data_IF_101870762531
#
_entry.id   IF_101870762531
#
_cell.length_a   1.000
_cell.length_b   1.000
_cell.length_c   1.000
_cell.angle_alpha   90.00
_cell.angle_beta   90.00
_cell.angle_gamma   90.00
#
_symmetry.space_group_name_H-M   'P 1'
#
loop_
_entity.id
_entity.type
_entity.pdbx_description
1 polymer ?
#
# COMPACT_ATOMS: atom_id res chain seq x y z
N UNK A 1 -20.18 3.01 8.98
CA UNK A 1 -18.62 2.72 9.20
C UNK A 1 -17.64 3.81 7.78
N UNK A 2 -17.17 4.46 8.39
CA UNK A 2 -16.07 5.64 7.35
C UNK A 2 -15.39 4.56 6.63
N UNK A 3 -14.72 5.23 5.33
CA UNK A 3 -13.97 4.36 4.91
C UNK A 3 -13.09 6.02 4.20
N UNK A 4 -11.95 5.39 4.37
CA UNK A 4 -10.90 6.31 4.14
C UNK A 4 -10.58 6.40 3.17
N UNK A 5 -10.83 7.19 1.96
CA UNK A 5 -9.96 7.36 0.35
C UNK A 5 -8.92 8.47 0.34
N UNK A 6 -7.68 8.15 0.21
CA UNK A 6 -6.26 8.28 0.21
C UNK A 6 -5.65 8.59 -1.41
N UNK A 7 -4.58 9.00 -1.26
CA UNK A 7 -3.39 9.31 -2.29
C UNK A 7 -2.72 8.42 -2.58
N UNK A 8 -2.03 8.07 -3.21
CA UNK A 8 -1.15 7.38 -3.54
C UNK A 8 -0.37 8.72 -4.33
N UNK A 9 0.67 9.08 -3.98
CA UNK A 9 1.70 9.90 -4.36
C UNK A 9 3.44 9.69 -4.70
N UNK A 10 4.01 10.15 -5.17
CA UNK A 10 5.65 9.81 -5.58
C UNK A 10 6.77 10.62 -5.58
N UNK A 11 5.61 12.14 -4.91
CA UNK A 11 6.89 13.26 -5.18
C UNK A 11 5.85 14.59 -4.41
N UNK A 12 6.69 15.25 -3.14
CA UNK A 12 5.93 15.85 -2.68
C UNK A 12 5.04 16.77 -3.10
N UNK A 13 5.58 17.48 -4.56
CA UNK A 13 4.60 18.36 -5.35
C UNK A 13 3.52 17.72 -5.93
N UNK A 14 3.32 16.39 -5.77
CA UNK A 14 1.83 15.66 -5.68
C UNK A 14 0.93 15.54 -4.95
N UNK A 15 1.32 16.29 -3.44
CA UNK A 15 0.21 16.12 -2.74
C UNK A 15 -0.88 17.40 -2.62
N UNK A 16 -0.37 18.77 -3.08
CA UNK A 16 -1.33 19.78 -3.47
C UNK A 16 -2.50 19.71 -4.05
N UNK A 17 -2.34 18.78 -5.46
CA UNK A 17 -3.10 18.56 -6.26
C UNK A 17 -3.72 17.23 -5.98
N UNK A 18 -3.61 16.15 -5.24
CA UNK A 18 -3.91 15.32 -4.42
C UNK A 18 -4.93 15.70 -3.34
N UNK A 19 -4.61 16.95 -2.89
CA UNK A 19 -6.33 17.36 -1.89
C UNK A 19 -7.22 17.93 -2.35
N UNK A 20 -6.49 18.78 -3.56
CA UNK A 20 -7.49 19.59 -4.25
C UNK A 20 -8.67 18.10 -4.95
N UNK A 21 -8.34 16.87 -5.34
CA UNK A 21 -9.05 16.16 -6.15
C UNK A 21 -9.54 15.41 -4.90
N UNK A 22 -9.76 15.97 -3.28
CA UNK A 22 -10.70 15.51 -2.56
C UNK A 22 -9.77 14.13 -1.41
N UNK A 23 -8.57 13.82 -1.71
CA UNK A 23 -7.88 12.98 -1.02
C UNK A 23 -8.25 13.11 0.58
N UNK A 24 -8.16 12.71 1.77
CA UNK A 24 -8.34 13.12 2.69
C UNK A 24 -7.29 12.56 3.94
N UNK A 25 -5.74 12.28 2.32
CA UNK A 25 -4.74 11.80 3.23
C UNK A 25 -3.58 11.28 1.87
N UNK A 26 -2.48 11.10 2.46
CA UNK A 26 -1.89 9.41 1.89
C UNK A 26 -1.80 8.63 2.34
N UNK A 27 -2.09 7.39 2.04
CA UNK A 27 -2.03 6.12 1.70
C UNK A 27 -1.16 5.12 1.71
N UNK A 28 -0.29 6.08 0.49
CA UNK A 28 1.67 5.43 0.17
C UNK A 28 1.89 6.72 -0.54
N UNK A 29 3.06 7.09 0.12
CA UNK A 29 4.13 8.10 -0.44
C UNK A 29 5.17 6.96 -0.94
N UNK A 30 5.81 7.08 -2.04
CA UNK A 30 6.36 6.02 -2.79
C UNK A 30 7.91 6.63 -2.32
N UNK A 31 8.29 6.71 -1.48
CA UNK A 31 9.82 7.07 -0.79
C UNK A 31 11.45 7.07 -2.34
N UNK A 32 10.70 5.94 -3.02
CA UNK A 32 11.89 5.65 -4.21
C UNK A 32 12.53 6.65 -5.31
N UNK A 33 11.36 7.65 -5.41
CA UNK A 33 11.62 8.79 -5.97
C UNK A 33 12.37 9.76 -5.17
N UNK A 34 12.79 9.43 -4.24
CA UNK A 34 13.94 10.95 -3.46
C UNK A 34 15.23 10.10 -3.61
N UNK A 35 15.28 8.69 -4.11
CA UNK A 35 16.59 8.17 -4.42
C UNK A 35 17.22 7.73 -5.28
N UNK A 36 16.12 7.74 -6.59
CA UNK A 36 16.60 7.43 -8.04
C UNK A 36 17.34 8.85 -9.04
N UNK A 37 17.75 8.06 -9.75
CA UNK A 37 18.61 9.29 -10.61
C UNK A 37 19.74 9.97 -10.12
N UNK A 38 20.24 9.17 -9.06
CA UNK A 38 21.35 9.83 -7.84
C UNK A 38 22.29 9.14 -8.08
N UNK A 39 23.60 9.37 -7.67
CA UNK A 39 24.67 9.01 -7.32
C UNK A 39 25.51 8.46 -5.93
N UNK A 40 24.74 9.74 -4.93
CA UNK A 40 24.51 9.34 -3.72
C UNK A 40 23.12 9.40 -3.24
N UNK A 41 23.12 8.70 -1.91
CA UNK A 41 21.93 8.80 -1.45
C UNK A 41 21.23 9.92 -1.11
N UNK A 42 19.98 10.30 -0.85
CA UNK A 42 19.70 11.79 0.01
C UNK A 42 20.35 11.85 1.03
N UNK A 43 20.58 13.23 1.67
CA UNK A 43 20.96 13.61 2.95
C UNK A 43 19.46 13.05 3.77
N UNK A 44 19.65 13.27 5.28
CA UNK A 44 18.64 13.21 6.49
C UNK A 44 17.72 14.91 5.89
N UNK A 45 18.79 15.82 5.68
CA UNK A 45 18.13 17.24 5.64
C UNK A 45 17.49 17.09 4.40
N UNK A 46 17.15 16.50 2.79
CA UNK A 46 16.65 16.81 1.92
C UNK A 46 15.45 15.95 2.71
N UNK A 47 15.76 14.25 2.34
CA UNK A 47 14.47 13.70 2.97
C UNK A 47 13.46 13.89 4.03
N UNK A 48 14.14 14.61 5.31
CA UNK A 48 13.06 15.65 6.65
C UNK A 48 12.15 16.68 5.73
N UNK A 49 12.85 17.17 4.87
CA UNK A 49 11.81 18.94 4.02
C UNK A 49 11.31 17.74 3.64
N UNK A 50 11.46 17.40 2.16
CA UNK A 50 10.11 16.27 1.63
C UNK A 50 9.68 15.86 2.52
N UNK A 51 9.28 15.28 3.29
CA UNK A 51 8.79 14.54 4.32
C UNK A 51 7.52 15.30 4.81
N UNK A 52 8.58 16.53 5.37
CA UNK A 52 7.67 17.67 6.11
C UNK A 52 6.32 18.40 5.17
N UNK A 53 6.95 18.68 3.74
CA UNK A 53 5.97 19.11 3.23
C UNK A 53 4.96 18.72 2.62
N UNK A 54 5.24 17.24 2.70
CA UNK A 54 3.71 16.15 2.71
C UNK A 54 2.70 16.31 3.48
N UNK A 55 3.60 16.19 4.94
CA UNK A 55 2.72 15.92 6.07
C UNK A 55 2.40 17.69 6.29
N UNK A 56 2.63 19.04 6.04
CA UNK A 56 1.78 20.26 6.13
C UNK A 56 1.15 20.13 5.32
N UNK A 57 0.90 19.49 4.07
CA UNK A 57 -0.20 20.00 2.97
C UNK A 57 -1.55 19.18 3.81
N UNK A 58 -1.31 17.81 4.15
CA UNK A 58 -3.16 17.93 4.61
C UNK A 58 -3.40 18.18 5.88
N UNK A 59 -4.59 18.36 6.71
CA UNK A 59 -5.28 19.00 7.63
C UNK A 59 -4.67 18.10 8.78
N UNK A 60 -4.65 18.76 10.06
CA UNK A 60 -4.25 17.83 11.65
C UNK A 60 -5.15 16.72 11.68
N UNK A 61 -4.00 15.71 12.26
CA UNK A 61 -4.60 14.24 12.00
C UNK A 61 -5.14 13.12 11.05
N UNK A 62 -4.60 14.09 9.41
CA UNK A 62 -4.66 13.35 8.02
C UNK A 62 -3.76 12.39 8.22
N UNK A 63 -4.14 10.91 7.91
CA UNK A 63 -3.60 9.78 7.56
C UNK A 63 -2.43 10.23 6.48
N UNK A 64 -1.08 10.04 6.85
CA UNK A 64 0.03 10.50 6.07
C UNK A 64 0.97 9.18 5.79
N UNK A 65 0.97 8.10 5.35
CA UNK A 65 1.58 6.99 5.28
C UNK A 65 3.04 6.89 4.02
N UNK A 66 3.68 6.86 4.84
CA UNK A 66 5.13 6.68 4.27
C UNK A 66 6.08 5.05 4.45
N UNK A 67 6.34 4.74 3.11
CA UNK A 67 6.89 3.50 3.18
C UNK A 67 8.57 3.35 2.71
N UNK A 68 8.76 3.05 3.59
CA UNK A 68 10.63 2.83 3.47
C UNK A 68 10.85 2.36 1.95
N UNK A 69 12.09 2.66 2.04
CA UNK A 69 12.84 2.46 0.22
C UNK A 69 12.40 0.63 0.11
N UNK A 70 11.71 0.76 -1.23
CA UNK A 70 11.55 -0.01 -1.77
C UNK A 70 12.43 -0.29 -3.48
N UNK A 71 13.61 -0.94 -2.98
CA UNK A 71 14.70 -0.82 -4.36
C UNK A 71 15.06 -2.19 -3.87
N UNK A 72 16.10 -2.90 -5.21
CA UNK A 72 16.49 -3.85 -5.54
C UNK A 72 17.02 -3.71 -6.65
N UNK A 73 17.63 -4.91 -7.09
CA UNK A 73 18.39 -5.54 -8.35
C UNK A 73 17.33 -5.09 -10.08
N UNK A 74 16.19 -4.92 -9.15
CA UNK A 74 14.89 -4.59 -10.46
C UNK A 74 14.49 -3.23 -10.18
N UNK A 75 15.23 -1.86 -9.36
CA UNK A 75 15.17 -0.73 -9.24
C UNK A 75 16.39 -0.31 -8.96
N UNK A 76 17.27 -0.75 -9.30
CA UNK A 76 19.15 -0.33 -8.84
C UNK A 76 19.16 0.94 -8.42
N UNK A 77 20.29 0.87 -7.20
CA UNK A 77 20.18 2.23 -6.85
C UNK A 77 21.99 2.14 -6.64
N UNK A 78 22.64 3.68 -7.01
CA UNK A 78 24.10 3.30 -7.78
C UNK A 78 25.05 2.92 -6.39
N UNK A 79 24.44 4.03 -4.99
CA UNK A 79 24.97 3.95 -3.90
C UNK A 79 24.55 2.29 -2.92
N UNK A 80 23.07 2.00 -3.88
CA UNK A 80 23.14 0.24 -3.25
C UNK A 80 23.25 -1.12 -3.72
N UNK A 81 24.43 -0.75 -4.78
CA UNK A 81 24.17 -1.91 -5.30
C UNK A 81 24.73 -3.07 -4.77
N UNK A 82 23.66 -4.37 -4.37
CA UNK A 82 24.61 -5.80 -4.32
C UNK A 82 24.66 -6.75 -4.90
N UNK A 83 24.94 -6.04 -6.57
CA UNK A 83 25.03 -7.07 -7.33
C UNK A 83 24.14 -7.52 -8.06
N UNK A 84 23.82 -7.88 -9.44
CA UNK A 84 22.90 -9.18 -10.33
C UNK A 84 22.43 -10.00 -9.56
N UNK A 85 21.00 -10.28 -10.12
CA UNK A 85 20.32 -11.36 -9.33
C UNK A 85 19.51 -11.61 -10.35
N UNK A 86 19.52 -13.49 -10.05
CA UNK A 86 18.26 -14.18 -11.57
C UNK A 86 17.09 -13.30 -11.72
N UNK A 87 16.50 -13.48 -10.12
CA UNK A 87 15.22 -13.22 -9.79
C UNK A 87 14.88 -12.04 -8.89
N UNK A 88 15.24 -11.14 -9.53
CA UNK A 88 15.23 -9.80 -8.62
C UNK A 88 14.23 -9.33 -7.66
N UNK A 89 13.13 -9.59 -8.46
CA UNK A 89 11.49 -9.03 -8.07
C UNK A 89 11.31 -10.00 -6.36
N UNK A 90 12.42 -11.60 -6.56
CA UNK A 90 12.57 -12.98 -5.27
C UNK A 90 13.22 -12.59 -4.25
N UNK A 91 14.17 -11.91 -4.72
CA UNK A 91 15.62 -11.61 -4.16
C UNK A 91 15.67 -10.19 -2.92
N UNK A 92 16.60 -9.55 -3.15
CA UNK A 92 17.09 -8.96 -1.71
C UNK A 92 16.45 -7.44 -2.31
N UNK A 93 15.58 -7.01 -1.90
CA UNK A 93 14.51 -5.96 -2.17
C UNK A 93 13.69 -5.59 -1.01
N UNK A 94 13.46 -3.72 -0.83
CA UNK A 94 12.44 -3.82 0.17
C UNK A 94 13.37 -3.94 1.54
N UNK A 95 12.40 -4.11 2.50
CA UNK A 95 12.90 -4.35 3.83
C UNK A 95 14.21 -5.33 3.63
N UNK A 96 14.09 -6.47 2.82
CA UNK A 96 15.26 -7.29 2.67
C UNK A 96 16.78 -6.41 2.43
N UNK A 97 16.71 -5.66 1.66
CA UNK A 97 17.89 -4.55 1.31
C UNK A 97 18.48 -3.91 2.39
N UNK A 98 17.11 -3.28 3.52
CA UNK A 98 17.23 -2.54 4.68
C UNK A 98 18.00 -3.20 5.50
N UNK A 99 17.98 -4.65 5.63
CA UNK A 99 18.50 -5.57 6.52
C UNK A 99 19.95 -5.47 6.33
N UNK A 100 20.53 -5.31 4.92
CA UNK A 100 21.59 -5.23 4.55
C UNK A 100 22.27 -3.95 4.53
N UNK A 101 21.69 -3.35 4.13
CA UNK A 101 22.07 -1.45 4.43
C UNK A 101 21.59 -0.81 5.01
N UNK A 102 21.60 -1.14 6.52
CA UNK A 102 21.05 -0.06 7.45
C UNK A 102 21.56 1.19 7.42
N UNK A 103 22.34 1.42 6.98
CA UNK A 103 22.96 2.84 6.92
C UNK A 103 21.57 3.28 6.16
N UNK A 104 20.88 3.26 5.34
CA UNK A 104 19.77 3.63 4.37
C UNK A 104 18.60 3.54 5.20
N UNK A 105 18.29 2.29 5.80
CA UNK A 105 16.87 2.66 6.23
C UNK A 105 17.20 3.94 7.73
N UNK A 106 18.31 3.62 8.58
CA UNK A 106 18.65 4.65 9.88
C UNK A 106 18.40 6.00 9.45
N UNK A 107 18.89 6.44 8.08
CA UNK A 107 19.07 7.78 7.90
C UNK A 107 17.41 7.88 7.58
N UNK A 108 16.82 7.39 7.05
CA UNK A 108 14.98 7.74 6.29
C UNK A 108 14.43 7.64 7.76
N UNK A 109 14.61 6.69 8.94
CA UNK A 109 13.74 6.78 9.90
C UNK A 109 14.17 8.03 10.97
N UNK A 110 15.23 8.14 10.97
CA UNK A 110 15.71 9.42 11.74
C UNK A 110 15.10 10.85 10.36
N UNK A 111 15.23 10.90 9.88
CA UNK A 111 14.75 11.90 8.73
C UNK A 111 12.84 12.24 8.69
N UNK A 112 12.25 11.20 8.69
CA UNK A 112 10.91 11.00 9.14
C UNK A 112 10.51 11.49 10.58
N UNK A 113 11.45 11.22 11.65
CA UNK A 113 11.74 11.77 12.91
C UNK A 113 11.62 12.89 12.71
N UNK A 114 13.00 13.81 12.40
CA UNK A 114 12.55 15.24 11.91
C UNK A 114 11.30 15.64 11.39
N UNK A 115 11.37 15.06 10.67
CA UNK A 115 9.79 15.73 9.57
C UNK A 115 8.66 16.04 10.56
N UNK A 116 8.57 14.63 11.68
CA UNK A 116 7.42 14.71 12.89
C UNK A 116 7.61 15.86 13.31
N UNK A 117 8.95 16.02 13.98
CA UNK A 117 9.28 17.13 15.43
C UNK A 117 9.01 18.49 14.69
N UNK A 118 9.64 18.71 13.43
CA UNK A 118 9.46 19.64 12.67
C UNK A 118 7.88 20.41 12.45
N UNK A 119 6.98 19.51 11.96
CA UNK A 119 6.02 19.82 11.79
C UNK A 119 4.70 19.62 13.42
N UNK A 120 4.66 18.85 14.05
CA UNK A 120 3.80 18.40 15.37
C UNK A 120 2.99 17.67 14.75
N UNK A 121 3.29 16.24 12.73
CA UNK A 121 2.50 15.91 13.28
C UNK A 121 3.17 14.54 12.96
N UNK A 122 2.01 13.22 13.52
CA UNK A 122 2.92 11.92 13.39
C UNK A 122 2.69 11.31 12.31
N UNK A 123 4.04 11.13 11.55
CA UNK A 123 3.67 9.98 10.11
C UNK A 123 3.38 8.86 10.70
N UNK A 124 2.88 7.78 9.93
CA UNK A 124 2.44 6.83 9.64
C UNK A 124 3.96 5.81 8.71
N UNK A 125 4.47 5.11 9.02
CA UNK A 125 5.84 4.30 8.25
C UNK A 125 5.58 3.09 8.24
N UNK A 126 5.84 2.61 6.59
CA UNK A 126 5.41 1.43 6.79
C UNK A 126 6.84 0.57 6.56
N UNK A 127 7.00 -0.31 6.43
CA UNK A 127 8.00 -1.49 5.20
C UNK A 127 7.02 -2.10 4.09
N UNK A 128 8.06 -2.30 3.58
CA UNK A 128 7.87 -3.08 2.37
C UNK A 128 8.05 -4.33 2.57
N UNK A 129 7.46 -5.73 1.30
CA UNK A 129 8.36 -6.92 1.04
C UNK A 129 8.65 -7.51 2.49
N UNK A 130 7.47 -7.56 3.72
CA UNK A 130 7.46 -8.42 4.97
C UNK A 130 6.83 -9.31 4.25
N UNK A 131 7.99 -10.66 5.03
CA UNK A 131 7.08 -12.18 4.54
C UNK A 131 6.73 -12.86 6.18
N UNK A 132 7.41 -12.20 7.23
CA UNK A 132 7.84 -12.97 8.43
C UNK A 132 7.19 -12.50 9.55
N UNK A 133 7.04 -12.59 10.42
CA UNK A 133 6.50 -12.21 12.07
C UNK A 133 8.51 -11.60 12.77
N UNK A 134 9.08 -12.05 12.60
CA UNK A 134 10.57 -11.76 12.62
C UNK A 134 10.86 -10.72 11.85
N UNK A 135 10.48 -9.97 10.63
CA UNK A 135 10.97 -9.00 9.91
C UNK A 135 9.97 -8.03 10.24
N UNK A 136 8.62 -8.08 10.49
CA UNK A 136 7.89 -7.12 10.99
C UNK A 136 8.38 -6.69 12.53
N UNK A 137 8.93 -7.82 13.47
CA UNK A 137 9.38 -7.29 14.68
C UNK A 137 10.43 -6.56 14.62
N UNK A 138 11.34 -6.91 13.70
CA UNK A 138 12.79 -6.58 13.48
C UNK A 138 12.62 -4.71 12.92
N UNK A 139 11.84 -4.40 11.90
CA UNK A 139 11.28 -3.28 11.86
C UNK A 139 10.68 -2.69 12.37
N UNK A 140 9.45 -2.98 13.27
CA UNK A 140 9.32 -2.13 14.68
C UNK A 140 10.00 -1.61 15.17
N UNK A 141 10.93 -2.27 16.14
CA UNK A 141 11.67 -2.23 16.78
C UNK A 141 12.61 -1.17 16.29
N UNK A 142 13.27 -1.27 15.08
CA UNK A 142 13.99 0.14 14.78
C UNK A 142 12.86 1.21 14.71
N UNK A 143 12.03 1.19 14.17
CA UNK A 143 11.34 2.08 13.73
C UNK A 143 10.65 3.26 14.64
N UNK A 144 10.47 2.53 16.11
CA UNK A 144 10.34 3.01 17.53
C UNK A 144 11.32 3.21 18.39
N UNK A 145 12.42 3.04 18.23
CA UNK A 145 13.96 3.16 18.65
C UNK A 145 14.06 4.85 18.03
N UNK A 146 13.89 5.12 16.43
CA UNK A 146 14.00 5.95 16.15
C UNK A 146 13.19 6.98 16.64
N UNK A 147 11.59 6.90 17.06
CA UNK A 147 10.58 7.93 17.81
C UNK A 147 9.28 7.75 16.98
N UNK A 148 9.27 6.56 15.60
CA UNK A 148 8.32 6.68 15.24
C UNK A 148 7.06 6.11 15.70
N UNK A 149 6.01 6.88 16.10
CA UNK A 149 5.02 6.41 16.57
C UNK A 149 3.96 5.22 15.97
N UNK A 150 3.30 5.39 14.92
CA UNK A 150 2.89 4.72 14.01
C UNK A 150 3.42 3.94 13.13
N UNK A 151 3.28 2.31 13.22
CA UNK A 151 4.72 1.51 12.46
C UNK A 151 3.32 0.68 11.76
N UNK A 152 4.01 0.52 10.69
CA UNK A 152 2.67 -0.50 10.17
C UNK A 152 3.75 -1.23 8.80
N UNK A 153 3.57 -2.47 7.77
CA UNK A 153 3.77 -3.12 6.96
C UNK A 153 2.85 -3.19 5.87
N UNK A 154 3.64 -3.33 4.60
CA UNK A 154 2.65 -3.73 3.11
C UNK A 154 2.51 -4.82 2.86
N UNK A 155 1.56 -5.63 3.21
CA UNK A 155 1.15 -6.94 3.17
C UNK A 155 0.92 -7.44 1.48
N UNK A 156 2.33 -7.98 0.75
CA UNK A 156 2.36 -8.15 -0.54
C UNK A 156 3.40 -9.55 -1.11
N UNK A 157 3.55 -9.80 0.20
CA UNK A 157 4.12 -11.74 0.17
C UNK A 157 2.96 -12.57 0.65
N UNK A 158 2.44 -13.27 -0.38
CA UNK A 158 0.89 -13.92 0.14
C UNK A 158 0.96 -14.89 1.68
N UNK A 159 2.14 -14.81 2.68
CA UNK A 159 2.70 -15.56 3.50
C UNK A 159 1.98 -14.86 4.49
N UNK A 160 2.89 -13.38 4.46
CA UNK A 160 1.94 -12.39 5.53
C UNK A 160 0.76 -12.34 5.20
N UNK A 161 -0.38 -12.70 3.78
CA UNK A 161 -1.34 -12.52 4.41
C UNK A 161 -2.33 -13.34 4.50
N UNK A 162 -1.59 -14.70 4.52
CA UNK A 162 -1.96 -16.22 5.21
C UNK A 162 -1.97 -15.59 6.71
N UNK A 163 -0.30 -15.02 7.60
CA UNK A 163 -0.24 -15.39 8.54
C UNK A 163 -0.38 -13.82 9.13
N UNK A 164 -1.43 -13.30 8.90
CA UNK A 164 -1.61 -11.76 9.10
C UNK A 164 -2.03 -11.62 10.89
N UNK A 165 -2.69 -12.80 11.67
CA UNK A 165 -2.58 -12.34 12.78
C UNK A 165 -1.72 -12.52 13.45
N UNK A 166 -0.93 -13.14 13.23
CA UNK A 166 1.09 -13.18 13.45
C UNK A 166 1.77 -12.43 13.39
N UNK A 167 1.51 -12.28 11.76
CA UNK A 167 2.46 -11.07 11.53
C UNK A 167 2.27 -10.01 11.54
N UNK A 168 1.23 -9.00 11.83
CA UNK A 168 0.68 -7.63 12.41
C UNK A 168 1.04 -7.69 13.53
N UNK A 169 0.94 -8.46 14.71
CA UNK A 169 1.14 -8.36 16.05
C UNK A 169 2.03 -7.27 16.92
N UNK A 170 3.48 -7.50 16.01
CA UNK A 170 4.06 -6.06 16.37
C UNK A 170 4.10 -4.68 15.92
N UNK A 171 2.60 -4.85 14.99
CA UNK A 171 2.87 -3.46 13.80
C UNK A 171 1.05 -2.99 14.52
N UNK A 172 1.10 -1.05 14.15
CA UNK A 172 -0.51 -0.93 14.59
C UNK A 172 -1.29 -0.60 13.19
N UNK A 173 -0.83 -1.09 12.12
CA UNK A 173 -1.58 -1.08 10.41
C UNK A 173 -0.41 -1.91 9.73
N UNK A 174 -1.83 -1.91 8.45
CA UNK A 174 -1.29 -2.68 7.14
C UNK A 174 -1.86 -1.96 6.27
N UNK A 175 -0.96 -2.18 5.22
CA UNK A 175 -1.62 -1.74 4.25
C UNK A 175 -0.86 -2.52 2.88
N UNK A 176 -2.14 -3.23 2.19
CA UNK A 176 -2.49 -4.05 1.39
C UNK A 176 -1.42 -3.83 -0.26
N UNK A 177 -0.47 -4.24 -0.51
CA UNK A 177 -0.21 -3.70 -2.62
C UNK A 177 -0.04 -4.80 -3.11
N UNK A 178 -1.28 -4.55 -3.46
CA UNK A 178 -2.50 -5.79 -4.43
C UNK A 178 -1.17 -6.17 -6.02
N UNK A 179 -0.53 -5.31 -6.34
CA UNK A 179 0.31 -5.33 -7.18
C UNK A 179 1.36 -6.33 -7.25
N UNK A 180 2.08 -6.18 -6.30
CA UNK A 180 3.19 -7.55 -5.93
C UNK A 180 2.27 -8.84 -5.52
N UNK A 181 1.29 -8.31 -4.74
CA UNK A 181 0.53 -9.56 -3.51
C UNK A 181 0.09 -10.56 -5.26
N UNK A 182 -0.72 -9.94 -6.17
CA UNK A 182 -0.91 -10.68 -7.60
C UNK A 182 -0.01 -11.27 -7.92
N UNK A 183 1.23 -10.64 -8.45
CA UNK A 183 2.36 -11.25 -8.99
C UNK A 183 2.90 -12.44 -8.44
N UNK A 184 3.39 -12.45 -6.73
CA UNK A 184 3.38 -13.35 -6.18
C UNK A 184 2.37 -14.72 -6.20
N UNK A 185 1.05 -13.99 -5.71
CA UNK A 185 -0.30 -15.34 -5.47
C UNK A 185 -0.02 -15.67 -7.35
N UNK A 186 0.31 -15.40 -8.23
CA UNK A 186 0.00 -15.76 -9.39
C UNK A 186 1.36 -16.33 -10.30
N UNK A 187 2.45 -16.28 -9.69
CA UNK A 187 3.71 -16.83 -10.30
C UNK A 187 3.95 -16.09 -10.98
N UNK A 188 3.53 -14.77 -11.67
CA UNK A 188 3.39 -14.22 -13.02
C UNK A 188 4.32 -12.79 -12.70
N UNK A 189 5.33 -12.57 -13.51
CA UNK A 189 6.04 -11.27 -13.33
C UNK A 189 5.13 -10.22 -13.62
N UNK A 190 5.12 -9.36 -13.47
CA UNK A 190 4.10 -7.79 -14.05
C UNK A 190 5.40 -7.42 -15.35
N UNK A 191 6.06 -7.58 -15.39
CA UNK A 191 7.15 -6.95 -16.20
C UNK A 191 6.68 -7.91 -17.91
N UNK A 192 6.39 -9.01 -17.72
CA UNK A 192 5.87 -9.58 -18.59
C UNK A 192 4.27 -9.52 -19.41
N UNK A 193 4.73 -8.86 -20.50
CA UNK A 193 3.10 -8.57 -20.98
C UNK A 193 2.29 -8.97 -21.58
N UNK A 194 3.09 -10.87 -21.51
CA UNK A 194 2.24 -12.03 -22.07
C UNK A 194 1.37 -12.28 -21.23
N UNK A 195 1.85 -12.14 -19.55
CA UNK A 195 1.24 -12.90 -18.52
C UNK A 195 0.29 -11.57 -17.90
N UNK A 196 -0.57 -10.42 -18.78
CA UNK A 196 -0.96 -9.49 -18.08
C UNK A 196 -2.66 -10.24 -17.41
N UNK A 197 -3.14 -10.96 -18.43
CA UNK A 197 -4.54 -11.85 -17.42
C UNK A 197 -4.24 -12.40 -16.27
N UNK A 198 -3.08 -13.03 -16.29
CA UNK A 198 -3.00 -13.51 -14.92
C UNK A 198 -2.83 -12.33 -13.80
N UNK A 199 -2.27 -11.28 -13.80
CA UNK A 199 -2.25 -9.92 -12.97
C UNK A 199 -3.16 -9.37 -12.87
N UNK A 200 -4.38 -9.50 -13.45
CA UNK A 200 -5.96 -8.63 -13.06
C UNK A 200 -5.60 -9.00 -11.01
N UNK A 201 -6.31 -7.48 -10.68
CA UNK A 201 -6.67 -7.22 -9.61
C UNK A 201 -7.75 -7.90 -9.28
N UNK A 202 -8.55 -8.38 -10.20
CA UNK A 202 -10.14 -9.41 -9.84
C UNK A 202 -9.53 -10.85 -9.75
N UNK A 203 -8.56 -11.21 -10.14
CA UNK A 203 -8.20 -12.86 -9.30
C UNK A 203 -8.71 -13.21 -8.23
N UNK A 204 -9.70 -13.92 -7.74
CA UNK A 204 -10.91 -14.60 -6.59
C UNK A 204 -9.23 -14.97 -5.58
N UNK A 205 -8.47 -15.47 -6.03
CA UNK A 205 -6.83 -15.98 -5.19
C UNK A 205 -6.86 -14.44 -4.19
N UNK A 206 -6.09 -13.37 -5.01
CA UNK A 206 -5.89 -11.87 -4.66
C UNK A 206 -7.24 -11.63 -3.31
N UNK A 207 -8.33 -11.47 -4.19
CA UNK A 207 -9.59 -11.12 -3.11
C UNK A 207 -9.34 -11.82 -1.50
N UNK A 208 -9.19 -13.78 -1.95
CA UNK A 208 -9.23 -14.54 -0.37
C UNK A 208 -7.89 -13.85 0.21
N UNK A 209 -6.72 -13.52 -0.72
CA UNK A 209 -5.94 -13.02 0.53
C UNK A 209 -5.98 -12.07 1.15
N UNK A 210 -6.61 -10.93 0.15
CA UNK A 210 -7.54 -9.43 1.45
C UNK A 210 -7.68 -9.65 2.29
N UNK A 211 -9.19 -10.90 2.01
CA UNK A 211 -9.93 -11.18 2.99
C UNK A 211 -9.36 -11.86 4.33
N UNK A 212 -8.57 -12.90 3.89
CA UNK A 212 -7.36 -13.57 4.68
C UNK A 212 -6.77 -12.34 5.80
N UNK A 213 -6.27 -11.37 5.09
CA UNK A 213 -5.72 -10.40 6.04
C UNK A 213 -6.57 -9.36 7.14
N UNK A 214 -7.29 -9.17 6.52
CA UNK A 214 -8.69 -8.44 7.00
C UNK A 214 -9.16 -9.38 8.29
N UNK A 215 -9.17 -10.73 7.96
CA UNK A 215 -9.79 -11.14 9.04
C UNK A 215 -8.85 -11.67 10.51
N UNK A 216 -7.54 -11.86 9.87
CA UNK A 216 -6.06 -12.30 10.73
C UNK A 216 -5.52 -10.46 11.62
N UNK A 217 -6.70 -9.32 11.20
CA UNK A 217 -6.00 -8.05 11.53
C UNK A 217 -6.56 -7.80 13.18
N UNK A 218 -7.82 -8.26 13.61
CA UNK A 218 -7.86 -7.81 14.73
C UNK A 218 -8.55 -6.48 14.60
N UNK A 219 -7.85 -5.21 15.78
CA UNK A 219 -8.82 -3.92 15.53
C UNK A 219 -7.83 -3.45 14.86
N UNK A 220 -6.58 -4.25 13.95
CA UNK A 220 -6.19 -2.71 13.31
C UNK A 220 -6.67 -2.59 11.94
N UNK A 221 -6.15 -1.10 11.36
CA UNK A 221 -6.61 -0.93 10.81
C UNK A 221 -6.07 -1.32 8.93
N UNK A 222 -6.65 -2.10 8.24
CA UNK A 222 -6.27 -2.48 6.94
C UNK A 222 -6.36 -1.56 5.83
N UNK A 223 -5.82 -1.43 5.14
CA UNK A 223 -5.71 -0.03 3.99
C UNK A 223 -5.26 -1.16 2.65
N UNK A 224 -5.80 -0.79 1.65
CA UNK A 224 -5.08 -1.10 0.15
C UNK A 224 -4.44 0.23 -0.55
N UNK A 225 -3.38 0.09 -1.17
CA UNK A 225 -2.67 0.80 -1.84
C UNK A 225 -2.15 1.00 -3.53
N UNK A 226 -2.57 -0.68 -3.85
CA UNK A 226 -2.43 -1.02 -5.11
C UNK A 226 -3.64 -0.73 -5.94
N UNK A 227 -3.15 -0.99 -7.01
CA UNK A 227 -3.88 -0.42 -8.29
C UNK A 227 -5.42 -0.84 -8.07
N UNK A 228 -5.87 -1.98 -7.52
CA UNK A 228 -7.15 -2.39 -7.19
C UNK A 228 -8.07 -1.53 -6.54
N UNK A 229 -7.54 -0.55 -5.76
CA UNK A 229 -7.94 0.45 -4.68
C UNK A 229 -9.07 1.60 -5.93
N UNK A 230 -7.78 1.86 -7.11
CA UNK A 230 -8.57 2.57 -7.94
C UNK A 230 -9.65 2.23 -8.86
N UNK A 231 -9.95 0.62 -8.42
CA UNK A 231 -10.92 0.36 -9.28
C UNK A 231 -12.60 0.90 -8.66
N UNK A 232 -13.57 1.62 -8.78
CA UNK A 232 -14.68 2.11 -8.22
C UNK A 232 -16.05 0.60 -7.76
N UNK A 233 -15.74 -0.31 -8.61
CA UNK A 233 -16.71 -1.95 -8.71
C UNK A 233 -15.58 -2.31 -7.41
N UNK A 234 -14.23 -2.58 -7.93
CA UNK A 234 -13.79 -3.53 -7.10
C UNK A 234 -13.39 -2.56 -4.96
N UNK A 235 -13.67 -1.47 -5.17
CA UNK A 235 -13.60 -0.85 -4.25
C UNK A 235 -14.90 -1.28 -3.33
N UNK A 236 -15.69 -1.28 -3.55
CA UNK A 236 -16.96 -2.36 -3.23
C UNK A 236 -16.65 -3.78 -2.39
N UNK A 237 -15.77 -4.25 -3.50
CA UNK A 237 -15.41 -5.79 -3.00
C UNK A 237 -14.23 -5.34 -1.71
N UNK A 238 -13.66 -4.38 -2.13
CA UNK A 238 -12.42 -4.83 -0.90
C UNK A 238 -13.13 -4.23 0.55
N UNK A 239 -13.59 -3.19 0.31
CA UNK A 239 -14.54 -2.70 1.74
C UNK A 239 -15.55 -3.99 2.08
N UNK A 240 -16.29 -4.29 1.95
CA UNK A 240 -16.99 -5.87 1.82
C UNK A 240 -16.35 -6.72 2.88
N UNK A 241 -14.93 -7.23 2.25
CA UNK A 241 -14.10 -8.11 2.82
C UNK A 241 -13.23 -7.51 3.83
N UNK A 242 -13.47 -6.15 4.72
CA UNK A 242 -12.78 -5.76 5.37
C UNK A 242 -12.12 -4.57 5.46
N UNK A 243 -11.62 -4.20 4.05
CA UNK A 243 -10.84 -3.12 4.21
C UNK A 243 -11.14 -1.84 4.78
N UNK A 244 -10.81 -0.84 5.24
CA UNK A 244 -10.78 0.12 6.00
C UNK A 244 -10.18 1.62 5.25
N UNK A 245 -9.61 2.01 4.63
CA UNK A 245 -8.96 2.96 3.82
C UNK A 245 -8.84 2.39 2.28
N UNK A 246 -8.68 2.94 1.02
CA UNK A 246 -8.51 2.88 -0.65
C UNK A 246 -7.66 3.79 -0.64
N UNK A 247 -6.60 4.06 -1.23
CA UNK A 247 -5.52 4.24 -1.63
C UNK A 247 -5.02 4.86 -2.96
N UNK A 248 -5.26 5.61 -3.51
CA UNK A 248 -5.26 5.53 -5.46
C UNK A 248 -4.80 6.35 -5.93
N UNK A 249 -4.29 6.53 -7.07
CA UNK A 249 -3.55 7.74 -7.57
C UNK A 249 -5.11 8.99 -8.12
N UNK A 250 -4.63 10.37 -7.86
CA UNK A 250 -5.57 11.22 -7.32
C UNK A 250 -6.73 11.48 -9.24
N UNK A 251 -6.49 11.02 -9.32
CA UNK A 251 -7.53 10.98 -10.96
C UNK A 251 -8.54 10.04 -10.81
N UNK A 252 -8.50 8.91 -9.87
CA UNK A 252 -9.31 8.30 -9.40
C UNK A 252 -10.31 8.39 -8.11
N UNK A 253 -10.07 9.25 -7.57
CA UNK A 253 -10.73 9.21 -6.07
C UNK A 253 -12.07 9.88 -6.27
N UNK A 254 -12.60 10.46 -7.27
CA UNK A 254 -13.74 10.76 -7.56
C UNK A 254 -14.50 9.82 -7.71
N UNK A 255 -14.39 9.06 -9.01
CA UNK A 255 -15.10 7.65 -9.07
C UNK A 255 -16.05 6.84 -7.84
N UNK A 256 -14.53 6.15 -7.36
CA UNK A 256 -14.37 5.60 -6.02
C UNK A 256 -15.32 5.97 -5.11
N UNK A 257 -15.43 7.86 -4.57
CA UNK A 257 -16.01 7.66 -3.92
C UNK A 257 -17.69 8.00 -4.27
N UNK A 258 -17.85 8.37 -5.35
CA UNK A 258 -19.02 8.29 -6.40
C UNK A 258 -19.56 6.38 -5.69
N UNK A 259 -19.06 5.50 -6.05
CA UNK A 259 -19.06 4.36 -5.90
C UNK A 259 -19.47 4.41 -4.39
N UNK A 260 -18.46 4.61 -3.87
CA UNK A 260 -18.93 4.09 -2.11
C UNK A 260 -20.36 4.81 -1.53
N UNK A 261 -20.40 6.03 -2.13
CA UNK A 261 -21.77 6.91 -1.44
C UNK A 261 -22.97 6.53 -1.63
N UNK A 262 -23.10 5.16 -2.59
CA UNK A 262 -23.97 4.93 -3.07
C UNK A 262 -24.80 3.22 -2.41
N UNK A 263 -23.42 2.81 -1.37
CA UNK A 263 -23.81 1.10 -0.91
C UNK A 263 -23.17 1.71 0.55
N UNK A 264 -24.08 0.49 1.02
CA UNK A 264 -23.89 0.42 2.96
C UNK A 264 -22.97 -0.51 2.57
N UNK A 265 -22.29 -0.58 4.18
CA UNK A 265 -21.58 -1.99 4.32
C UNK A 265 -22.04 -3.41 3.67
N UNK A 266 -23.24 -3.51 4.00
CA UNK A 266 -24.01 -4.53 3.61
C UNK A 266 -24.41 -4.99 2.37
N UNK A 267 -24.78 -3.93 1.66
CA UNK A 267 -24.68 -4.23 0.50
C UNK A 267 -23.08 -4.60 -0.48
N UNK A 268 -21.86 -4.02 0.33
CA UNK A 268 -20.40 -3.73 0.15
C UNK A 268 -19.94 -5.51 0.42
N UNK A 269 -20.68 -6.06 1.41
CA UNK A 269 -20.41 -7.77 1.82
C UNK A 269 -21.27 -8.50 0.86
N UNK A 270 -22.50 -8.23 0.67
CA UNK A 270 -22.86 -8.85 -0.79
C UNK A 270 -22.27 -9.09 -1.96
N UNK A 271 -21.76 -8.14 -2.47
CA UNK A 271 -20.77 -7.68 -3.35
C UNK A 271 -19.87 -8.78 -3.26
N UNK A 272 -18.75 -8.80 -2.14
CA UNK A 272 -17.88 -9.44 -2.08
C UNK A 272 -17.98 -10.63 -1.95
N UNK A 273 -19.26 -11.45 -1.22
CA UNK A 273 -19.08 -12.56 -0.90
C UNK A 273 -19.83 -13.23 -2.54
N UNK A 274 -20.03 -12.53 -3.52
CA UNK A 274 -20.21 -13.00 -4.85
C UNK A 274 -18.87 -13.06 -5.42
N UNK A 275 -18.53 -11.83 -4.98
CA UNK A 275 -16.96 -12.11 -5.91
C UNK A 275 -16.02 -13.32 -5.87
N UNK A 276 -15.95 -13.66 -4.47
CA UNK A 276 -15.60 -14.51 -3.36
C UNK A 276 -15.74 -15.73 -4.08
N UNK A 277 -17.14 -16.18 -4.34
CA UNK A 277 -17.36 -17.13 -4.85
C UNK A 277 -17.61 -17.81 -6.71
N UNK A 278 -16.58 -16.84 -7.17
CA UNK A 278 -16.67 -16.90 -8.48
C UNK A 278 -15.25 -17.79 -8.76
N UNK A 279 -15.33 -18.64 -9.84
CA UNK A 279 -14.07 -18.96 -10.44
C UNK A 279 -12.90 -18.50 -11.51
N UNK A 280 -13.57 -17.37 -11.94
CA UNK A 280 -12.64 -16.55 -12.56
C UNK A 280 -12.64 -15.46 -12.51
N UNK A 281 -11.57 -14.16 -13.02
CA UNK A 281 -11.70 -12.78 -12.85
C UNK A 281 -12.54 -12.04 -13.28
N UNK A 282 -13.33 -12.35 -14.75
CA UNK A 282 -14.27 -12.55 -15.82
C UNK A 282 -15.67 -12.58 -14.65
N UNK A 283 -16.06 -14.05 -14.04
CA UNK A 283 -17.03 -13.90 -12.91
C UNK A 283 -17.15 -13.17 -12.14
N UNK A 284 -16.07 -12.71 -11.33
CA UNK A 284 -16.01 -11.99 -9.89
C UNK A 284 -16.39 -10.45 -10.54
N UNK A 285 -15.80 -9.80 -11.64
CA UNK A 285 -16.21 -8.75 -12.02
C UNK A 285 -17.85 -8.63 -12.13
N UNK A 286 -18.34 -9.67 -13.34
CA UNK A 286 -19.70 -10.04 -13.82
C UNK A 286 -20.55 -10.13 -12.12
N UNK A 287 -20.17 -10.83 -11.55
CA UNK A 287 -21.09 -11.01 -10.04
C UNK A 287 -21.22 -9.65 -9.20
N UNK A 288 -20.08 -9.50 -9.14
CA UNK A 288 -19.92 -7.87 -8.44
C UNK A 288 -20.69 -6.70 -8.88
N UNK A 289 -20.67 -6.55 -10.22
CA UNK A 289 -21.19 -5.28 -11.13
C UNK A 289 -22.81 -5.82 -10.74
N UNK A 290 -23.19 -7.37 -11.35
CA UNK A 290 -24.88 -7.41 -11.24
C UNK A 290 -25.48 -6.91 -9.76
N UNK A 291 -24.51 -6.57 -8.94
CA UNK A 291 -24.85 -6.73 -7.13
C UNK A 291 -25.08 -4.68 -7.16
N UNK A 292 -24.04 -4.38 -7.49
CA UNK A 292 -23.76 -2.86 -7.92
C UNK A 292 -25.14 -1.96 -7.74
N UNK A 293 -25.11 -1.16 -7.38
CA UNK A 293 -25.84 0.19 -8.09
C UNK A 293 -25.62 0.73 -9.61
N UNK A 294 -26.28 0.43 -10.13
CA UNK A 294 -26.47 0.61 -11.81
C UNK A 294 -25.62 1.79 -12.19
N UNK A 295 -25.20 2.80 -11.28
CA UNK A 295 -24.74 3.90 -11.98
C UNK A 295 -23.18 3.64 -12.10
N UNK A 296 -22.85 2.62 -10.76
CA UNK A 296 -21.41 1.85 -11.12
C UNK A 296 -21.04 1.79 -12.43
N UNK A 297 -21.63 1.29 -13.37
CA UNK A 297 -21.55 0.76 -14.69
C UNK A 297 -20.75 1.89 -15.34
N UNK A 298 -21.00 3.27 -15.67
CA UNK A 298 -20.69 4.38 -15.53
C UNK A 298 -19.43 4.65 -14.98
N UNK A 299 -19.09 4.32 -13.76
CA UNK A 299 -17.81 4.68 -13.40
C UNK A 299 -16.77 3.70 -14.09
N UNK A 300 -16.85 2.36 -14.23
CA UNK A 300 -15.74 1.65 -14.53
C UNK A 300 -15.72 1.18 -16.49
N UNK A 301 -16.76 1.79 -16.77
CA UNK A 301 -16.71 1.90 -18.62
C UNK A 301 -15.53 2.75 -18.81
#
# INVERSE_FOLDING_TARGET
>A
ERILVLANIGNPSDAPTAKKKGAEGVGLFRTEFLFLDRQDAPTIDEQTEAYATVLKTFDEGAKVVFRTLDAGADKPLAFANLGAEENPALGRRGLRLSQVRTDLIDAQLEALAKAAEQTGRDPYVMAPMVATKAEAEWFSSRARAAGIKTVGIMVEVPSTALRSSQVLEPVDFASIGTNDLTQYAMAADRLQGELAELLTPWQPAVIQLVKATCDGAGDRLIGVCGEAAGDPLLALVLVGVGVRSLSMAAGKITAVKAALSRHNLEQCRRIADAALAACSPEEARTAALKLADPSVEVLVS
#
